data_IF_556579773599
#
_entry.id   IF_556579773599
#
_cell.length_a   1.000
_cell.length_b   1.000
_cell.length_c   1.000
_cell.angle_alpha   90.00
_cell.angle_beta   90.00
_cell.angle_gamma   90.00
#
_symmetry.space_group_name_H-M   'P 1'
#
loop_
_entity.id
_entity.type
_entity.pdbx_description
1 polymer ?
#
# COMPACT_ATOMS: atom_id res chain seq x y z
N UNK A 1 -18.78 -11.11 8.01
CA UNK A 1 -17.48 -9.98 8.49
C UNK A 1 -16.97 -9.72 6.64
N UNK A 2 -16.90 -8.68 6.30
CA UNK A 2 -16.48 -7.63 5.17
C UNK A 2 -15.27 -7.50 5.02
N UNK A 3 -14.34 -8.09 4.25
CA UNK A 3 -12.90 -7.67 4.28
C UNK A 3 -12.33 -6.73 3.30
N UNK A 4 -11.81 -5.90 3.62
CA UNK A 4 -11.30 -4.69 2.71
C UNK A 4 -9.29 -5.63 2.01
N UNK A 5 -9.28 -5.50 0.60
CA UNK A 5 -8.15 -5.79 0.61
C UNK A 5 -7.23 -5.21 -0.72
N UNK A 6 -6.14 -4.15 -0.02
CA UNK A 6 -5.59 -3.41 -1.02
C UNK A 6 -4.15 -4.00 -1.90
N UNK A 7 -4.36 -4.56 -3.35
CA UNK A 7 -3.24 -5.53 -3.30
C UNK A 7 -2.20 -4.88 -4.37
N UNK A 8 -1.09 -4.62 -3.74
CA UNK A 8 0.16 -4.02 -4.37
C UNK A 8 1.10 -4.82 -5.05
N UNK A 9 1.85 -4.73 -5.76
CA UNK A 9 3.15 -5.48 -6.82
C UNK A 9 4.50 -5.53 -6.67
N UNK A 10 4.98 -4.48 -5.93
CA UNK A 10 6.39 -4.64 -5.60
C UNK A 10 6.93 -6.06 -4.48
N UNK A 11 5.50 -5.93 -3.24
CA UNK A 11 5.86 -7.28 -2.56
C UNK A 11 5.95 -8.45 -2.65
N UNK A 12 4.88 -8.67 -3.41
CA UNK A 12 4.56 -10.26 -4.40
C UNK A 12 5.51 -10.75 -4.14
N UNK A 13 5.40 -12.14 -4.06
CA UNK A 13 6.54 -13.31 -4.11
C UNK A 13 7.04 -13.32 -5.30
N UNK A 14 8.39 -13.79 -5.55
CA UNK A 14 8.91 -13.99 -6.60
C UNK A 14 8.98 -13.14 -7.46
N UNK A 15 8.80 -11.56 -7.15
CA UNK A 15 9.27 -10.43 -8.05
C UNK A 15 10.31 -9.81 -7.38
N UNK A 16 11.26 -9.54 -7.99
CA UNK A 16 12.58 -8.63 -7.47
C UNK A 16 13.18 -7.43 -8.34
N UNK A 17 12.49 -6.83 -9.23
CA UNK A 17 12.64 -5.82 -9.66
C UNK A 17 12.07 -5.45 -11.02
N UNK A 18 11.60 -3.78 -11.39
CA UNK A 18 11.42 -3.31 -12.13
C UNK A 18 10.67 -3.83 -13.49
N UNK A 19 11.24 -4.81 -13.91
CA UNK A 19 11.06 -5.80 -15.12
C UNK A 19 9.72 -6.86 -14.22
N UNK A 20 9.44 -6.99 -13.41
CA UNK A 20 8.45 -7.55 -12.89
C UNK A 20 7.41 -6.78 -12.89
N UNK A 21 7.05 -5.56 -12.22
CA UNK A 21 6.13 -4.22 -12.18
C UNK A 21 5.99 -3.30 -12.91
N UNK A 22 6.18 -3.34 -14.01
CA UNK A 22 6.25 -2.16 -14.94
C UNK A 22 5.59 -2.85 -16.26
N UNK A 23 4.56 -2.29 -16.91
CA UNK A 23 3.64 -3.17 -17.76
C UNK A 23 3.97 -3.39 -19.29
N UNK A 24 5.35 -2.67 -19.69
CA UNK A 24 5.99 -2.73 -20.85
C UNK A 24 7.36 -3.76 -20.44
N UNK A 25 7.54 -4.52 -19.52
CA UNK A 25 8.59 -5.08 -19.66
C UNK A 25 8.14 -6.42 -19.63
N UNK A 26 9.49 -7.99 -19.65
CA UNK A 26 9.17 -8.85 -20.46
C UNK A 26 8.96 -9.51 -18.61
N UNK A 27 9.06 -9.81 -18.11
CA UNK A 27 7.94 -10.16 -16.73
C UNK A 27 7.38 -9.83 -16.31
N UNK A 28 6.29 -8.67 -16.77
CA UNK A 28 5.03 -8.20 -16.38
C UNK A 28 3.89 -9.18 -16.04
N UNK A 29 4.03 -9.52 -17.55
CA UNK A 29 2.59 -11.01 -17.88
C UNK A 29 2.72 -12.04 -16.92
N UNK A 30 3.92 -12.77 -16.77
CA UNK A 30 4.21 -13.89 -15.38
C UNK A 30 3.82 -13.34 -14.01
N UNK A 31 4.24 -12.05 -13.89
CA UNK A 31 4.46 -11.18 -12.35
C UNK A 31 2.50 -10.80 -12.31
N UNK A 32 1.69 -10.80 -12.94
CA UNK A 32 0.50 -10.45 -12.60
C UNK A 32 0.05 -11.18 -12.50
N UNK A 33 -0.13 -12.61 -13.42
CA UNK A 33 -0.57 -13.98 -12.58
C UNK A 33 -0.14 -14.33 -11.25
N UNK A 34 1.12 -14.43 -10.74
CA UNK A 34 1.78 -14.55 -9.78
C UNK A 34 1.11 -13.63 -8.62
N UNK A 35 0.95 -12.11 -8.48
CA UNK A 35 -0.08 -11.03 -7.96
C UNK A 35 -1.21 -11.98 -7.48
N UNK A 36 -1.99 -11.74 -8.84
CA UNK A 36 -3.80 -12.73 -8.55
C UNK A 36 -3.96 -14.11 -7.95
N UNK A 37 -3.00 -14.58 -8.19
CA UNK A 37 -2.99 -16.00 -7.49
C UNK A 37 -2.55 -15.62 -5.81
N UNK A 38 -1.76 -14.42 -5.63
CA UNK A 38 -1.49 -14.55 -3.54
C UNK A 38 -2.70 -13.66 -3.29
N UNK A 39 -3.10 -12.75 -4.32
CA UNK A 39 -4.52 -12.54 -3.93
C UNK A 39 -6.00 -13.44 -3.67
N UNK A 40 -6.12 -14.24 -4.52
CA UNK A 40 -6.67 -15.76 -4.66
C UNK A 40 -6.28 -16.24 -3.23
N UNK A 41 -5.02 -16.56 -2.92
CA UNK A 41 -5.06 -17.40 -1.62
C UNK A 41 -5.34 -16.81 -0.13
N UNK A 42 -5.48 -14.88 0.21
CA UNK A 42 -6.03 -14.60 1.10
C UNK A 42 -7.17 -14.70 0.63
N UNK A 43 -7.79 -14.27 -0.26
CA UNK A 43 -9.34 -14.27 -0.89
C UNK A 43 -9.78 -15.57 -0.49
N UNK A 44 -9.77 -16.94 -0.65
CA UNK A 44 -9.84 -18.21 -0.45
C UNK A 44 -9.94 -18.44 1.01
N UNK A 45 -8.77 -17.89 1.43
CA UNK A 45 -8.39 -17.87 3.27
C UNK A 45 -9.80 -17.20 4.02
N UNK A 46 -10.34 -16.01 3.38
CA UNK A 46 -11.27 -15.25 4.12
C UNK A 46 -12.57 -15.89 4.02
N UNK A 47 -13.31 -17.02 2.50
CA UNK A 47 -14.27 -17.22 2.90
C UNK A 47 -14.54 -18.31 3.03
N UNK A 48 -13.05 -19.45 3.76
CA UNK A 48 -13.05 -20.66 4.99
C UNK A 48 -13.31 -19.88 5.83
N UNK A 49 -12.69 -18.61 6.66
CA UNK A 49 -12.77 -18.25 7.41
C UNK A 49 -14.49 -17.24 7.54
N UNK A 50 -15.52 -17.62 6.81
CA UNK A 50 -16.61 -17.15 7.13
C UNK A 50 -16.98 -15.99 6.73
N UNK A 51 -15.76 -15.23 5.95
CA UNK A 51 -15.97 -13.84 5.06
C UNK A 51 -17.15 -13.61 4.40
N UNK A 52 -18.56 -13.20 4.75
CA UNK A 52 -19.28 -12.71 4.02
C UNK A 52 -19.15 -12.07 2.49
N UNK A 53 -17.99 -11.51 2.34
CA UNK A 53 -18.10 -10.34 1.47
C UNK A 53 -16.56 -10.10 1.39
N UNK A 54 -15.49 -9.89 0.21
CA UNK A 54 -14.51 -9.63 -0.01
C UNK A 54 -14.24 -9.04 -0.94
N UNK A 55 -14.29 -7.86 -0.64
CA UNK A 55 -13.37 -6.95 -1.89
C UNK A 55 -12.10 -6.11 -1.94
N UNK A 56 -11.67 -6.18 -3.26
CA UNK A 56 -10.26 -6.22 -3.72
C UNK A 56 -9.99 -5.25 -4.63
N UNK A 57 -9.11 -4.04 -4.11
CA UNK A 57 -8.93 -3.02 -4.76
C UNK A 57 -7.24 -3.02 -5.77
N UNK A 58 -7.30 -3.36 -6.15
CA UNK A 58 -5.69 -3.46 -7.33
C UNK A 58 -4.64 -1.99 -7.39
N UNK A 59 -4.05 -1.91 -6.44
CA UNK A 59 -3.63 -0.37 -5.87
C UNK A 59 -2.09 -0.38 -6.36
N UNK A 60 -1.57 -0.59 -7.26
CA UNK A 60 -0.69 -0.43 -8.17
C UNK A 60 -0.29 0.25 -9.23
N UNK A 61 0.22 1.48 -9.72
CA UNK A 61 0.50 1.66 -11.17
C UNK A 61 -0.76 2.47 -11.44
N UNK A 62 -1.04 1.62 -12.63
CA UNK A 62 -2.75 1.47 -13.55
C UNK A 62 -3.59 0.91 -12.82
N UNK A 63 -3.53 0.09 -11.44
CA UNK A 63 -4.30 -0.52 -10.81
C UNK A 63 -5.38 -1.28 -11.98
N UNK A 64 -4.72 -1.98 -13.11
CA UNK A 64 -5.48 -2.76 -13.78
C UNK A 64 -4.80 -4.25 -14.19
N UNK A 65 -4.18 -4.71 -12.73
CA UNK A 65 -2.94 -6.01 -13.33
C UNK A 65 -3.85 -7.29 -12.74
N UNK A 66 -4.41 -7.13 -11.66
CA UNK A 66 -5.22 -8.22 -11.36
C UNK A 66 -6.05 -8.51 -12.66
N UNK A 67 -6.03 -10.10 -12.78
CA UNK A 67 -7.02 -10.47 -13.98
C UNK A 67 -8.30 -10.97 -13.51
N UNK A 68 -9.12 -10.35 -13.74
CA UNK A 68 -10.26 -10.93 -13.41
C UNK A 68 -11.41 -12.25 -13.42
N UNK A 69 -10.97 -12.75 -14.70
CA UNK A 69 -11.12 -13.78 -15.40
C UNK A 69 -10.68 -14.67 -14.24
N UNK A 70 -9.27 -14.92 -13.09
CA UNK A 70 -8.77 -15.88 -12.31
C UNK A 70 -8.83 -15.34 -11.39
N UNK A 71 -10.44 -14.17 -10.25
CA UNK A 71 -10.25 -14.05 -9.21
C UNK A 71 -11.43 -15.27 -8.86
N UNK A 72 -11.48 -15.45 -7.25
CA UNK A 72 -12.67 -15.86 -6.78
C UNK A 72 -14.17 -15.53 -7.40
N UNK A 73 -14.49 -16.11 -7.88
CA UNK A 73 -15.88 -15.81 -8.57
C UNK A 73 -16.92 -15.12 -7.36
N UNK A 74 -16.83 -15.17 -6.16
CA UNK A 74 -17.83 -14.27 -5.26
C UNK A 74 -16.53 -13.14 -4.75
N UNK A 75 -16.09 -12.67 -5.31
CA UNK A 75 -15.16 -11.63 -4.84
C UNK A 75 -15.82 -10.44 -5.63
N UNK A 76 -15.57 -9.28 -5.25
CA UNK A 76 -15.92 -7.61 -5.83
C UNK A 76 -14.49 -6.97 -6.22
N UNK A 77 -14.12 -7.07 -7.19
CA UNK A 77 -12.79 -6.61 -8.36
C UNK A 77 -12.89 -4.81 -8.33
N UNK A 78 -11.87 -3.86 -8.06
CA UNK A 78 -12.22 -2.48 -8.15
C UNK A 78 -11.02 -2.73 -8.89
N UNK A 79 -10.96 -2.37 -9.97
CA UNK A 79 -9.70 -1.86 -11.16
C UNK A 79 -10.11 -0.99 -11.89
N UNK A 80 -8.75 0.03 -12.50
CA UNK A 80 -8.76 1.05 -12.94
C UNK A 80 -8.08 2.09 -12.04
N UNK A 81 -7.48 3.59 -12.99
CA UNK A 81 -6.51 4.01 -11.78
C UNK A 81 -7.99 5.41 -11.61
N UNK A 82 -7.40 6.91 -11.50
CA UNK A 82 -8.23 7.66 -11.89
C UNK A 82 -9.36 7.87 -10.91
N UNK A 83 -8.81 6.79 -9.11
CA UNK A 83 -9.90 6.69 -8.22
C UNK A 83 -10.29 7.43 -6.97
N UNK A 84 -11.13 8.09 -6.69
CA UNK A 84 -10.85 9.75 -5.49
C UNK A 84 -10.13 9.06 -4.75
N UNK A 85 -9.82 7.70 -4.05
CA UNK A 85 -8.80 7.25 -2.89
C UNK A 85 -7.56 6.42 -3.01
N UNK A 86 -7.94 6.38 -4.46
CA UNK A 86 -6.75 5.30 -5.09
C UNK A 86 -6.00 3.70 -4.91
N UNK A 87 -5.31 3.68 -3.54
CA UNK A 87 -5.17 2.25 -3.19
C UNK A 87 -5.96 1.73 -1.91
N UNK A 88 -7.05 2.69 -1.33
CA UNK A 88 -7.79 2.30 -0.37
C UNK A 88 -8.90 2.91 -0.81
N UNK A 89 -9.26 2.87 -2.07
CA UNK A 89 -10.93 3.14 -3.23
C UNK A 89 -11.57 1.87 -2.53
N UNK A 90 -13.08 2.62 -2.01
CA UNK A 90 -14.07 1.89 -1.46
C UNK A 90 -14.07 1.17 -0.05
N UNK A 91 -13.45 1.68 0.79
CA UNK A 91 -12.63 0.85 1.92
C UNK A 91 -13.96 2.33 2.54
N UNK A 92 -14.50 1.66 3.43
CA UNK A 92 -15.11 2.70 3.96
C UNK A 92 -15.48 1.89 5.94
N UNK A 93 -16.39 2.32 6.79
CA UNK A 93 -16.76 2.18 8.00
C UNK A 93 -17.56 0.73 8.15
N UNK A 94 -18.17 -0.03 6.95
CA UNK A 94 -18.85 -1.25 6.68
C UNK A 94 -18.11 -2.54 7.05
N UNK A 95 -16.44 -2.40 6.50
CA UNK A 95 -15.70 -2.99 6.95
C UNK A 95 -15.55 -3.67 8.03
N UNK A 96 -15.14 -4.75 8.61
CA UNK A 96 -14.60 -5.26 10.13
C UNK A 96 -13.05 -5.46 9.75
N UNK A 97 -12.40 -5.24 8.54
CA UNK A 97 -10.79 -5.44 8.31
C UNK A 97 -10.54 -4.85 7.51
N UNK A 98 -9.05 -4.58 7.61
CA UNK A 98 -8.64 -4.10 5.72
C UNK A 98 -7.68 -5.40 5.98
N UNK A 99 -6.73 -5.51 5.17
CA UNK A 99 -5.31 -6.23 4.70
C UNK A 99 -4.83 -5.82 3.63
N UNK A 100 -3.14 -5.91 3.36
CA UNK A 100 -2.42 -4.94 2.82
C UNK A 100 -1.79 -6.23 2.02
N UNK A 101 -1.48 -6.32 0.66
CA UNK A 101 -1.01 -7.30 -0.29
C UNK A 101 -0.18 -7.39 -1.31
N UNK A 102 1.33 -7.33 -0.99
CA UNK A 102 2.00 -6.85 -1.88
C UNK A 102 2.58 -5.78 -2.00
N UNK A 103 2.68 -5.57 -0.78
CA UNK A 103 3.25 -3.93 -0.40
C UNK A 103 5.16 -4.00 -0.27
N UNK A 104 5.54 -2.79 -0.01
CA UNK A 104 7.10 -2.53 0.03
C UNK A 104 7.07 -1.72 1.09
N UNK A 105 8.58 -1.62 1.58
CA UNK A 105 8.69 -0.33 2.46
C UNK A 105 8.65 1.01 1.89
N UNK A 106 8.70 1.38 2.86
CA UNK A 106 8.50 3.29 2.27
C UNK A 106 9.56 3.61 1.72
N UNK A 107 9.88 4.58 1.09
CA UNK A 107 11.01 5.62 0.41
C UNK A 107 12.27 5.50 1.37
N UNK A 108 12.97 5.91 0.66
CA UNK A 108 14.33 6.12 1.77
C UNK A 108 14.79 4.78 3.17
N UNK A 109 14.28 3.91 2.79
CA UNK A 109 14.39 3.11 3.89
C UNK A 109 14.74 1.19 3.03
N UNK A 110 15.48 0.72 3.57
CA UNK A 110 15.84 -0.73 3.00
C UNK A 110 14.49 -1.72 2.87
N UNK A 111 15.25 -2.50 1.71
CA UNK A 111 13.60 -2.99 0.92
C UNK A 111 13.55 -3.53 -0.54
N UNK A 112 13.16 -4.46 -0.50
CA UNK A 112 12.82 -4.65 -2.07
C UNK A 112 11.64 -3.25 -3.16
N UNK A 113 12.51 -2.71 -4.03
CA UNK A 113 11.73 -2.24 -4.65
C UNK A 113 11.19 -0.50 -4.16
N UNK A 114 11.79 -0.19 -2.74
CA UNK A 114 11.26 0.85 -1.67
C UNK A 114 11.06 2.18 -2.09
N UNK A 115 9.79 2.73 -2.00
CA UNK A 115 9.29 3.94 -2.52
C UNK A 115 8.17 4.39 -1.89
N UNK A 116 7.51 5.60 -2.45
CA UNK A 116 6.63 5.88 -2.12
C UNK A 116 5.38 6.24 -2.98
N UNK A 117 4.41 6.22 -3.63
CA UNK A 117 3.83 6.76 -4.96
C UNK A 117 4.58 6.78 -5.62
N UNK A 118 5.27 7.52 -5.74
CA UNK A 118 6.24 8.24 -7.12
C UNK A 118 7.81 8.28 -6.46
N UNK A 119 8.47 7.91 -7.83
CA UNK A 119 10.17 8.01 -7.29
C UNK A 119 10.58 9.39 -7.29
N UNK A 120 9.27 10.44 -7.09
CA UNK A 120 10.22 11.76 -6.59
C UNK A 120 10.11 12.32 -4.92
N UNK A 121 9.14 11.07 -4.06
CA UNK A 121 9.22 11.29 -2.75
C UNK A 121 9.91 10.51 -2.17
N UNK A 122 10.64 11.13 -1.06
CA UNK A 122 11.78 10.46 0.16
C UNK A 122 11.60 10.34 1.22
N UNK A 123 10.34 11.13 1.75
CA UNK A 123 9.85 10.91 2.62
C UNK A 123 8.34 11.44 3.27
N UNK A 124 7.26 10.90 3.30
CA UNK A 124 5.78 11.29 4.07
C UNK A 124 5.29 11.36 5.38
N UNK A 125 4.61 12.50 5.98
CA UNK A 125 4.88 12.82 7.37
C UNK A 125 2.96 12.94 7.17
N UNK A 126 2.48 12.34 8.39
CA UNK A 126 1.14 12.96 9.00
C UNK A 126 1.65 13.23 10.24
N UNK A 127 1.44 14.94 10.83
CA UNK A 127 2.31 15.25 12.02
C UNK A 127 3.67 14.81 12.01
N UNK A 128 4.44 14.57 13.16
CA UNK A 128 5.64 14.22 13.07
C UNK A 128 5.89 12.32 13.04
N UNK A 129 4.84 11.84 12.05
CA UNK A 129 4.94 10.68 12.29
C UNK A 129 5.68 9.87 10.60
N UNK A 130 6.67 9.80 10.45
CA UNK A 130 7.18 9.62 8.88
C UNK A 130 6.56 8.35 8.27
N UNK A 131 5.91 8.30 6.99
CA UNK A 131 5.01 6.94 6.82
C UNK A 131 5.67 6.95 5.18
N UNK A 132 4.92 5.78 5.00
CA UNK A 132 5.13 5.24 3.43
C UNK A 132 3.51 5.23 3.14
N UNK A 133 3.38 4.67 1.74
CA UNK A 133 1.60 3.89 1.38
C UNK A 133 1.24 3.02 2.25
N UNK A 134 1.70 2.13 2.99
CA UNK A 134 1.27 1.38 4.40
C UNK A 134 0.73 2.37 5.14
N UNK A 135 1.62 3.01 5.81
CA UNK A 135 0.81 4.01 7.08
C UNK A 135 -0.17 4.98 6.59
N UNK A 136 -0.03 5.41 5.19
CA UNK A 136 -1.36 6.79 4.56
C UNK A 136 -2.25 5.60 4.56
N UNK A 137 -2.37 4.37 4.08
CA UNK A 137 -3.84 3.49 3.83
C UNK A 137 -4.18 3.16 4.76
N UNK A 138 -3.36 2.71 6.20
CA UNK A 138 -3.45 2.52 7.51
C UNK A 138 -4.37 3.48 8.23
N UNK A 139 -4.19 5.04 7.92
CA UNK A 139 -4.48 6.03 8.51
C UNK A 139 -5.69 6.26 7.94
N UNK A 140 -5.98 6.41 6.74
CA UNK A 140 -7.50 6.31 6.18
C UNK A 140 -7.83 4.98 6.67
N UNK A 141 -7.73 3.60 6.53
CA UNK A 141 -8.56 3.11 7.30
C UNK A 141 -8.70 3.01 8.37
N UNK A 142 -8.02 3.81 9.57
CA UNK A 142 -8.46 4.06 10.82
C UNK A 142 -9.15 5.14 11.13
N UNK A 143 -9.69 6.41 9.83
CA UNK A 143 -10.45 7.27 10.20
C UNK A 143 -12.21 6.39 9.67
N UNK A 144 -12.19 5.50 9.31
CA UNK A 144 -13.21 4.85 9.17
C UNK A 144 -13.55 3.69 10.82
N UNK A 145 -12.80 3.52 11.09
CA UNK A 145 -12.62 2.68 12.39
C UNK A 145 -12.36 0.73 11.96
N UNK A 146 -11.84 1.18 10.75
CA UNK A 146 -11.10 -0.41 10.43
C UNK A 146 -9.75 -0.63 10.72
N UNK A 147 -9.28 -1.68 11.32
CA UNK A 147 -8.50 -2.06 11.99
C UNK A 147 -7.48 -2.63 10.43
N UNK A 148 -6.34 -2.53 10.12
CA UNK A 148 -5.51 -3.17 9.52
C UNK A 148 -4.82 -4.49 9.97
N UNK A 149 -5.65 -5.64 9.47
CA UNK A 149 -5.63 -6.86 10.37
C UNK A 149 -4.55 -7.37 9.87
N UNK A 150 -3.57 -7.57 8.50
CA UNK A 150 -2.56 -8.36 7.90
C UNK A 150 -2.19 -6.93 7.11
N UNK A 151 -0.84 -7.50 6.92
CA UNK A 151 -0.22 -7.10 5.87
C UNK A 151 1.35 -7.77 5.06
N UNK A 152 1.44 -8.27 4.01
CA UNK A 152 1.65 -8.89 3.24
C UNK A 152 2.86 -8.45 2.43
N UNK A 153 3.87 -8.98 2.52
CA UNK A 153 5.00 -8.24 1.47
C UNK A 153 6.74 -8.81 1.76
N UNK A 154 7.91 -8.06 1.61
CA UNK A 154 9.09 -8.06 2.24
C UNK A 154 8.90 -8.25 3.71
N UNK A 155 10.70 -8.58 4.43
CA UNK A 155 10.70 -8.43 5.89
C UNK A 155 10.94 -6.97 6.08
N UNK A 156 11.25 -6.11 5.40
CA UNK A 156 11.61 -4.62 5.89
C UNK A 156 9.87 -4.08 5.82
N UNK A 157 8.73 -4.55 4.56
CA UNK A 157 7.44 -4.31 5.03
C UNK A 157 6.86 -5.22 6.31
N UNK A 158 7.27 -5.75 6.76
CA UNK A 158 6.94 -6.46 7.42
C UNK A 158 7.02 -5.71 9.32
N UNK A 159 8.76 -5.52 9.28
CA UNK A 159 8.99 -4.44 10.35
C UNK A 159 8.07 -3.10 10.85
N UNK A 160 8.43 -2.48 9.04
CA UNK A 160 7.27 -1.05 8.88
C UNK A 160 6.09 -1.21 9.88
N UNK A 161 5.52 -2.33 9.47
CA UNK A 161 4.09 -2.73 9.53
C UNK A 161 3.74 -2.43 11.01
N UNK A 162 4.92 -3.68 11.95
CA UNK A 162 4.60 -3.88 13.13
C UNK A 162 5.43 -2.81 14.07
N UNK A 163 5.95 -1.79 13.92
CA UNK A 163 6.31 -0.67 13.94
C UNK A 163 5.41 0.06 14.30
N UNK A 164 4.60 0.37 13.07
CA UNK A 164 3.32 1.21 13.40
C UNK A 164 1.59 0.73 13.58
N UNK A 165 1.78 -0.65 13.43
CA UNK A 165 0.23 -1.05 13.83
C UNK A 165 0.80 -2.17 15.03
N UNK A 166 0.30 -2.00 15.80
CA UNK A 166 0.11 -2.91 17.28
C UNK A 166 -0.38 -4.14 16.67
N UNK A 167 0.04 -5.39 17.23
CA UNK A 167 -0.25 -6.87 16.86
C UNK A 167 -0.89 -6.65 15.65
N UNK A 168 -0.72 -6.57 14.33
CA UNK A 168 -1.02 -6.52 13.27
C UNK A 168 -0.02 -7.89 12.66
N UNK A 169 -0.76 -8.59 12.30
CA UNK A 169 -0.13 -9.97 11.52
C UNK A 169 0.31 -9.81 10.15
N UNK A 170 1.94 -10.09 10.04
CA UNK A 170 2.71 -10.00 9.08
C UNK A 170 3.02 -11.42 8.45
N UNK A 171 3.05 -11.51 7.03
CA UNK A 171 3.59 -12.39 5.97
C UNK A 171 4.31 -12.05 4.77
N UNK A 172 5.92 -12.71 5.44
CA UNK A 172 7.15 -12.40 4.88
C UNK A 172 7.30 -13.19 3.87
N UNK A 173 7.04 -12.97 2.53
CA UNK A 173 6.76 -13.92 1.35
C UNK A 173 8.29 -13.76 0.84
N UNK A 174 8.79 -12.78 0.84
CA UNK A 174 10.47 -12.92 0.45
C UNK A 174 11.25 -12.14 1.61
N UNK A 175 12.61 -12.32 1.40
CA UNK A 175 13.91 -11.45 2.39
C UNK A 175 14.26 -10.58 1.72
N UNK A 176 14.52 -9.19 2.00
CA UNK A 176 15.45 -8.14 0.97
C UNK A 176 16.65 -8.65 1.57
N UNK A 177 17.25 -8.48 0.09
CA UNK A 177 19.10 -8.56 0.28
C UNK A 177 19.39 -7.29 -0.50
N UNK A 178 18.67 -6.35 -1.40
CA UNK A 178 18.90 -5.23 -1.69
C UNK A 178 17.95 -4.58 -2.50
N UNK A 179 17.70 -3.29 -3.00
CA UNK A 179 16.28 -2.56 -3.25
C UNK A 179 15.98 -3.61 -4.62
N UNK A 180 16.71 -4.18 -5.22
CA UNK A 180 16.23 -4.72 -6.51
C UNK A 180 17.05 -6.88 -6.00
N UNK A 181 16.98 -7.62 -5.21
CA UNK A 181 17.44 -8.42 -4.75
C UNK A 181 16.96 -9.09 -3.75
N UNK A 182 16.16 -10.19 -3.58
CA UNK A 182 15.78 -11.19 -2.63
C UNK A 182 15.94 -12.47 -2.75
N UNK A 183 15.66 -13.29 -1.37
CA UNK A 183 15.64 -14.68 -0.87
C UNK A 183 14.45 -14.69 -0.82
N UNK A 184 13.13 -15.47 -1.86
CA UNK A 184 11.92 -15.56 -2.02
C UNK A 184 11.53 -16.75 -2.11
N UNK A 185 10.70 -17.19 -1.30
CA UNK A 185 9.46 -18.01 -1.27
C UNK A 185 9.14 -18.55 -2.73
N UNK A 186 9.03 -19.92 -2.78
CA UNK A 186 8.25 -20.49 -4.18
C UNK A 186 6.76 -20.08 -3.92
N UNK A 187 6.16 -19.43 -4.88
CA UNK A 187 4.35 -19.40 -5.11
C UNK A 187 3.73 -20.27 -4.29
N UNK A 188 4.19 -21.94 -4.42
CA UNK A 188 3.03 -22.27 -3.63
C UNK A 188 3.30 -22.58 -2.24
N UNK A 189 4.80 -22.06 -1.43
CA UNK A 189 4.87 -21.78 -0.44
C UNK A 189 4.06 -20.75 0.44
N UNK A 190 4.20 -19.58 -0.82
CA UNK A 190 3.88 -18.23 -0.34
C UNK A 190 2.48 -18.84 -0.08
N UNK A 191 1.62 -18.82 -0.73
CA UNK A 191 -0.18 -18.96 -1.16
C UNK A 191 -0.11 -20.14 0.72
N UNK A 192 0.57 -20.86 0.74
CA UNK A 192 0.22 -21.20 2.18
C UNK A 192 0.21 -20.73 3.42
N UNK A 193 1.60 -19.98 3.34
CA UNK A 193 1.87 -18.98 4.33
C UNK A 193 0.61 -17.44 4.42
N UNK A 194 0.26 -16.92 2.98
CA UNK A 194 -0.77 -16.29 3.22
C UNK A 194 -2.22 -16.83 3.44
N UNK A 195 -2.47 -18.31 3.55
CA UNK A 195 -3.88 -18.86 3.86
C UNK A 195 -3.75 -18.61 5.51
N UNK A 196 -2.35 -19.46 5.72
CA UNK A 196 -2.60 -19.62 7.07
C UNK A 196 -2.72 -18.19 8.03
N UNK A 197 -1.44 -17.36 7.76
CA UNK A 197 -1.70 -16.13 7.91
C UNK A 197 -3.11 -14.95 8.09
N UNK A 198 -3.58 -15.02 7.37
CA UNK A 198 -4.95 -14.48 6.62
C UNK A 198 -6.35 -15.01 7.83
N UNK A 199 -6.07 -16.09 8.36
CA UNK A 199 -6.90 -17.22 9.15
C UNK A 199 -6.40 -16.59 10.32
N UNK A 200 -4.80 -16.92 10.85
CA UNK A 200 -4.32 -16.29 12.05
C UNK A 200 -4.92 -14.89 12.49
N UNK A 201 -5.05 -13.94 11.39
CA UNK A 201 -4.89 -12.17 11.53
C UNK A 201 -6.46 -12.27 11.77
N UNK A 202 -7.66 -13.25 11.25
CA UNK A 202 -9.17 -13.22 11.35
C UNK A 202 -9.04 -13.63 12.36
N UNK A 203 -8.85 -14.54 13.15
CA UNK A 203 -9.46 -15.25 14.56
C UNK A 203 -8.75 -14.21 15.25
N UNK A 204 -7.91 -13.76 15.47
CA UNK A 204 -7.26 -12.57 16.46
C UNK A 204 -7.18 -11.06 16.00
N UNK A 205 -8.13 -11.11 15.19
CA UNK A 205 -8.74 -9.69 14.94
C UNK A 205 -8.85 -8.51 16.01
N UNK A 206 -9.72 -8.91 17.03
CA UNK A 206 -9.97 -8.71 17.88
C UNK A 206 -8.84 -7.56 19.06
N UNK A 207 -7.49 -8.33 18.40
CA UNK A 207 -6.45 -7.93 19.38
C UNK A 207 -5.42 -6.25 18.48
N UNK A 208 -6.18 -6.49 17.14
CA UNK A 208 -5.71 -5.45 16.72
C UNK A 208 -6.68 -3.92 16.12
N UNK A 209 -6.51 -2.75 16.62
CA UNK A 209 -6.83 -1.52 16.55
C UNK A 209 -6.74 -0.62 15.60
N UNK A 210 -7.77 -0.23 15.23
CA UNK A 210 -7.48 0.76 13.88
C UNK A 210 -6.50 2.28 14.29
N UNK A 211 -5.67 2.58 13.49
CA UNK A 211 -4.88 3.14 13.75
C UNK A 211 -5.44 4.51 13.00
N UNK A 212 -5.93 5.28 14.57
CA UNK A 212 -6.85 6.36 13.99
C UNK A 212 -5.98 7.88 13.53
N UNK A 213 -6.22 8.27 12.89
CA UNK A 213 -5.43 9.46 12.50
C UNK A 213 -5.47 10.94 13.42
N UNK A 214 -4.63 11.68 13.05
CA UNK A 214 -4.96 13.07 13.36
C UNK A 214 -6.01 13.69 13.17
N UNK A 215 -6.85 14.44 14.14
CA UNK A 215 -7.81 14.93 13.41
C UNK A 215 -7.92 15.84 12.69
N UNK A 216 -6.83 16.96 12.81
CA UNK A 216 -6.39 18.05 11.94
C UNK A 216 -5.04 17.56 11.37
N UNK A 217 -4.71 16.53 10.28
CA UNK A 217 -3.10 16.27 10.07
C UNK A 217 -2.66 17.03 9.46
N UNK A 218 -1.61 17.45 9.85
CA UNK A 218 -0.17 18.57 8.87
C UNK A 218 0.48 16.89 8.07
N UNK A 219 0.31 17.33 6.55
CA UNK A 219 1.02 16.70 5.87
C UNK A 219 1.95 16.82 5.04
N UNK A 220 3.41 16.53 5.16
CA UNK A 220 4.37 16.75 4.75
C UNK A 220 5.25 15.95 4.04
N UNK A 221 5.94 16.39 2.65
CA UNK A 221 6.47 15.49 1.73
C UNK A 221 7.34 15.72 1.39
N UNK A 222 8.67 15.28 1.67
CA UNK A 222 10.18 15.95 1.40
C UNK A 222 10.47 15.11 -0.24
N UNK A 223 10.51 15.42 -1.20
CA UNK A 223 10.84 15.28 -2.73
C UNK A 223 11.86 15.26 -2.30
N UNK A 224 12.42 14.93 -3.63
CA UNK A 224 14.17 14.08 -4.23
C UNK A 224 15.20 15.43 -5.02
N UNK A 225 14.65 16.22 -5.62
CA UNK A 225 14.88 18.04 -5.73
C UNK A 225 13.88 18.67 -5.23
N UNK A 226 14.61 19.86 -5.81
CA UNK A 226 13.57 21.20 -5.73
C UNK A 226 12.75 21.61 -6.39
N UNK A 227 12.47 21.15 -7.32
CA UNK A 227 11.85 21.25 -8.67
C UNK A 227 10.89 20.44 -8.27
N UNK A 228 10.65 19.01 -7.81
CA UNK A 228 9.66 18.25 -7.40
C UNK A 228 8.70 18.96 -6.23
N UNK A 229 9.43 19.62 -4.96
CA UNK A 229 9.19 20.67 -4.25
C UNK A 229 8.07 21.55 -4.83
N UNK A 230 8.66 22.37 -5.81
CA UNK A 230 8.09 23.59 -7.08
C UNK A 230 6.72 23.16 -7.35
N UNK A 231 6.93 22.25 -8.45
CA UNK A 231 5.59 21.63 -9.09
C UNK A 231 4.85 21.23 -7.55
N UNK A 232 4.85 20.76 -6.35
CA UNK A 232 3.64 19.76 -5.52
C UNK A 232 3.34 21.77 -4.40
N UNK A 233 4.05 22.67 -5.06
CA UNK A 233 3.57 24.06 -4.31
C UNK A 233 2.64 24.45 -5.33
N UNK A 234 2.69 24.35 -6.28
CA UNK A 234 1.72 24.95 -7.13
C UNK A 234 0.02 24.90 -6.26
N UNK A 235 -0.12 23.55 -5.87
CA UNK A 235 -1.09 23.47 -5.08
C UNK A 235 -1.69 24.17 -4.35
N UNK A 236 -2.90 25.05 -4.21
CA UNK A 236 -2.87 25.93 -2.93
C UNK A 236 -3.43 25.41 -1.47
N UNK A 237 -3.22 26.58 -0.61
CA UNK A 237 -2.74 25.43 0.56
C UNK A 237 -1.64 24.87 1.04
N UNK A 238 -0.65 24.73 -0.05
CA UNK A 238 0.84 24.14 0.49
C UNK A 238 1.51 25.79 0.86
N UNK A 239 3.13 25.27 1.25
CA UNK A 239 4.09 26.02 1.57
C UNK A 239 5.14 24.92 1.62
N UNK A 240 5.96 25.44 1.04
CA UNK A 240 7.83 24.65 0.66
C UNK A 240 7.87 25.56 2.30
N UNK A 241 8.78 24.52 3.29
CA UNK A 241 9.38 24.43 4.12
C UNK A 241 11.29 25.36 3.84
N UNK A 242 11.29 26.31 4.43
CA UNK A 242 12.48 26.82 4.00
C UNK A 242 13.94 26.31 3.83
N UNK A 243 14.60 26.27 3.03
CA UNK A 243 16.06 25.33 2.97
C UNK A 243 15.78 23.83 3.06
N UNK A 244 14.58 23.83 2.64
CA UNK A 244 14.28 22.13 1.94
C UNK A 244 13.82 21.95 1.14
N UNK A 245 13.51 20.21 0.44
CA UNK A 245 12.23 20.23 -0.50
C UNK A 245 11.39 19.45 -0.06
N UNK A 246 10.67 19.87 1.13
CA UNK A 246 9.91 20.10 1.76
C UNK A 246 8.17 20.25 1.60
N UNK A 247 7.45 20.04 0.85
CA UNK A 247 6.43 20.90 1.39
C UNK A 247 4.89 20.05 1.99
N UNK A 248 4.70 21.47 2.56
CA UNK A 248 3.39 21.03 3.86
C UNK A 248 2.33 21.52 3.43
N UNK A 249 1.39 21.08 3.94
CA UNK A 249 -0.28 20.97 3.74
C UNK A 249 -1.16 20.75 4.83
N UNK A 250 -1.70 21.66 5.25
CA UNK A 250 -2.33 21.46 6.35
C UNK A 250 -4.20 20.98 6.22
N UNK A 251 -4.33 19.54 6.54
CA UNK A 251 -5.87 19.39 5.53
C UNK A 251 -7.19 19.24 7.04
N UNK A 252 -7.92 19.34 6.81
CA UNK A 252 -9.37 19.31 7.63
C UNK A 252 -9.45 17.99 8.49
N UNK A 253 -8.75 16.84 7.68
CA UNK A 253 -9.06 15.51 7.93
C UNK A 253 -7.97 14.54 6.91
N UNK A 254 -7.67 13.35 7.42
CA UNK A 254 -7.18 12.50 6.65
C UNK A 254 -7.20 12.26 5.57
N UNK A 255 -8.41 12.27 4.52
CA UNK A 255 -9.44 12.03 3.81
C UNK A 255 -8.86 13.28 2.46
N UNK A 256 -9.16 14.77 2.97
CA UNK A 256 -8.67 15.89 2.37
C UNK A 256 -6.79 15.41 2.14
N UNK A 257 -6.00 14.99 3.50
CA UNK A 257 -4.45 14.78 3.20
C UNK A 257 -4.01 13.76 2.44
N UNK A 258 -5.20 12.76 2.15
CA UNK A 258 -5.32 11.73 1.05
C UNK A 258 -4.63 12.25 -0.16
N UNK A 259 -6.03 13.65 -0.55
CA UNK A 259 -6.47 13.44 -2.13
C UNK A 259 -5.31 14.93 -2.40
N UNK A 260 -4.97 15.61 -0.98
CA UNK A 260 -3.79 16.26 -1.53
C UNK A 260 -2.49 15.69 -1.38
N UNK A 261 -1.85 14.55 -0.71
CA UNK A 261 -1.06 13.74 -1.61
C UNK A 261 -0.55 13.23 -2.94
N UNK A 262 -2.39 12.80 -2.83
CA UNK A 262 -2.22 12.19 -4.92
C UNK A 262 -1.86 13.71 -5.38
N UNK A 263 -2.69 14.93 -5.41
CA UNK A 263 -2.45 15.78 -6.40
C UNK A 263 -0.83 16.37 -6.46
N UNK A 264 -0.01 16.59 -5.18
CA UNK A 264 1.26 16.47 -4.55
C UNK A 264 2.11 15.83 -5.65
N UNK A 265 2.02 14.75 -5.00
CA UNK A 265 2.92 13.48 -6.47
C UNK A 265 2.63 13.49 -7.64
N UNK A 266 1.20 13.83 -8.15
CA UNK A 266 0.84 13.99 -9.23
C UNK A 266 1.54 15.16 -10.01
N UNK A 267 1.54 16.27 -9.32
CA UNK A 267 2.08 17.55 -10.09
C UNK A 267 3.62 17.24 -9.82
N UNK A 268 4.56 16.72 -8.78
CA UNK A 268 6.20 16.09 -8.79
C UNK A 268 6.38 15.51 -10.08
N UNK A 269 5.66 14.64 -10.32
CA UNK A 269 5.90 13.29 -11.82
C UNK A 269 6.13 14.10 -13.09
N UNK A 270 5.56 15.49 -13.13
CA UNK A 270 5.98 16.81 -13.73
C UNK A 270 7.35 17.11 -14.14
N UNK A 271 7.80 16.99 -12.87
CA UNK A 271 9.34 17.90 -13.21
C UNK A 271 10.11 16.47 -14.03
N UNK A 272 11.13 17.76 -14.79
CA UNK A 272 12.36 17.43 -15.82
C UNK A 272 13.27 17.55 -15.20
N UNK A 273 14.14 16.83 -15.94
CA UNK A 273 15.94 17.13 -15.59
C UNK A 273 16.35 16.56 -13.81
N UNK A 274 15.82 15.19 -14.08
CA UNK A 274 15.78 14.70 -12.66
C UNK A 274 16.06 12.77 -12.64
#
# INVERSE_FOLDING_TARGET
>A
MKLYLSVDMEGITGLIDHTNVLRQKENYERSRKIMTDEANAVIYAGFREQCSEVVVNDSHSSMNNLLVERLHPETQLISGSVKPYSMVQGLDQTFDGAMFLGYHAKASMPGVMSHSMIFGARNMYIDDTNIGELGFNAYVAGYYGVPVLMVAGDDQTALEAQQLIPNVTTAIVKQAISRSAAKTLTPKKAEQLLQEKTAAAIQHKHLVKPLIPPKHPTLRIEFANYGQAEWAHLMPGTEIEPGTTTVRFQAKDILEAYQAMLVMTELATRTTFC
#
